data_IF_030799367863
#
_entry.id   IF_030799367863
#
_cell.length_a   1.000
_cell.length_b   1.000
_cell.length_c   1.000
_cell.angle_alpha   90.00
_cell.angle_beta   90.00
_cell.angle_gamma   90.00
#
_symmetry.space_group_name_H-M   'P 1'
#
loop_
_entity.id
_entity.type
_entity.pdbx_description
1 polymer ?
#
# COMPACT_ATOMS: atom_id res chain seq x y z
N UNK A 1 -16.92 -17.17 1.37
CA UNK A 1 -16.99 -19.05 1.68
C UNK A 1 -15.76 -19.55 2.62
N UNK A 2 -16.31 -20.59 3.16
CA UNK A 2 -15.20 -21.19 4.69
C UNK A 2 -14.04 -21.60 3.95
N UNK A 3 -12.90 -21.42 4.77
CA UNK A 3 -12.06 -22.17 4.46
C UNK A 3 -11.90 -23.46 5.14
N UNK A 4 -12.04 -24.38 4.73
CA UNK A 4 -12.31 -25.50 5.74
C UNK A 4 -10.58 -25.42 5.88
N UNK A 5 -10.06 -25.40 7.00
CA UNK A 5 -8.63 -25.61 7.37
C UNK A 5 -8.17 -26.86 7.83
N UNK A 6 -8.17 -27.80 7.21
CA UNK A 6 -8.21 -28.95 6.74
C UNK A 6 -7.21 -30.10 8.22
N UNK A 7 -6.02 -29.39 8.91
CA UNK A 7 -5.41 -29.97 10.38
C UNK A 7 -6.50 -30.27 11.54
N UNK A 8 -6.41 -31.60 11.77
CA UNK A 8 -6.59 -31.66 13.07
C UNK A 8 -5.99 -30.82 14.01
N UNK A 9 -5.73 -29.78 15.04
CA UNK A 9 -5.33 -29.11 15.64
C UNK A 9 -4.79 -30.36 16.97
N UNK A 10 -3.76 -30.51 17.25
CA UNK A 10 -3.03 -31.25 18.24
C UNK A 10 -2.94 -30.19 18.80
N UNK A 11 -3.48 -29.96 20.17
CA UNK A 11 -3.70 -28.27 21.26
C UNK A 11 -2.47 -28.23 21.04
N UNK A 12 -1.63 -27.02 20.68
CA UNK A 12 -0.40 -26.68 20.71
C UNK A 12 -0.73 -25.75 22.24
N UNK A 13 0.25 -25.99 23.57
CA UNK A 13 -0.65 -25.82 24.68
C UNK A 13 -0.65 -24.27 24.69
N UNK A 14 0.06 -22.93 24.25
CA UNK A 14 -0.29 -21.50 23.62
C UNK A 14 0.66 -21.39 22.04
N UNK A 15 0.06 -19.89 21.88
CA UNK A 15 0.35 -19.72 20.69
C UNK A 15 2.17 -19.77 20.08
N UNK A 16 2.80 -18.96 21.64
CA UNK A 16 4.36 -18.80 21.60
C UNK A 16 5.02 -20.27 21.02
N UNK A 17 4.74 -21.32 22.03
CA UNK A 17 5.05 -22.18 21.82
C UNK A 17 4.80 -23.23 20.09
N UNK A 18 3.73 -23.00 19.86
CA UNK A 18 3.10 -23.55 18.05
C UNK A 18 4.33 -22.96 17.20
N UNK A 19 4.69 -21.05 17.19
CA UNK A 19 5.72 -20.47 16.70
C UNK A 19 6.85 -21.16 16.80
N UNK A 20 7.48 -21.09 18.14
CA UNK A 20 8.70 -21.67 18.42
C UNK A 20 8.86 -23.23 17.69
N UNK A 21 8.12 -24.02 17.59
CA UNK A 21 8.46 -24.96 17.00
C UNK A 21 7.96 -25.55 15.24
N UNK A 22 7.23 -24.58 14.98
CA UNK A 22 7.15 -24.17 13.49
C UNK A 22 8.36 -23.57 13.10
N UNK A 23 8.86 -22.79 13.85
CA UNK A 23 10.19 -22.23 13.59
C UNK A 23 11.05 -23.25 13.26
N UNK A 24 11.09 -23.96 14.67
CA UNK A 24 12.02 -24.85 14.15
C UNK A 24 11.98 -25.99 12.90
N UNK A 25 11.06 -26.15 13.19
CA UNK A 25 10.44 -27.31 11.50
C UNK A 25 10.99 -26.72 10.34
N UNK A 26 10.80 -25.27 9.95
CA UNK A 26 11.05 -24.65 8.79
C UNK A 26 13.01 -24.61 8.67
N UNK A 27 12.60 -24.35 10.01
CA UNK A 27 14.66 -24.31 9.66
C UNK A 27 15.08 -25.72 9.11
N UNK A 28 14.67 -26.75 9.41
CA UNK A 28 15.44 -27.88 8.99
C UNK A 28 14.59 -28.49 8.28
N UNK A 29 13.62 -27.65 7.03
CA UNK A 29 13.08 -28.64 5.80
C UNK A 29 13.69 -27.79 4.92
N UNK A 30 13.89 -28.65 4.08
CA UNK A 30 14.78 -27.74 2.64
C UNK A 30 13.00 -27.61 1.51
N UNK A 31 13.03 -26.85 0.99
CA UNK A 31 11.93 -26.96 -0.49
C UNK A 31 12.36 -28.36 -0.97
N UNK A 32 13.31 -29.07 -1.50
CA UNK A 32 13.56 -30.32 -1.52
C UNK A 32 13.16 -31.39 -0.57
N UNK A 33 13.26 -31.36 0.25
CA UNK A 33 12.98 -32.28 0.93
C UNK A 33 10.88 -32.08 1.00
N UNK A 34 10.86 -31.05 1.03
CA UNK A 34 9.52 -31.22 0.97
C UNK A 34 8.81 -31.74 -0.88
N UNK A 35 8.92 -30.86 -1.57
CA UNK A 35 8.73 -31.52 -2.79
C UNK A 35 8.64 -32.94 -3.35
N UNK A 36 9.90 -33.72 -2.74
CA UNK A 36 9.85 -34.86 -1.95
C UNK A 36 8.76 -36.06 -1.43
N UNK A 37 8.69 -35.38 -0.61
CA UNK A 37 7.78 -36.02 0.28
C UNK A 37 5.90 -35.76 -0.17
N UNK A 38 5.76 -34.44 -0.77
CA UNK A 38 4.44 -34.31 -1.38
C UNK A 38 4.38 -35.39 -2.71
N UNK A 39 5.57 -35.45 -3.43
CA UNK A 39 5.90 -36.43 -4.61
C UNK A 39 5.57 -37.81 -4.05
N UNK A 40 5.65 -37.95 -3.26
CA UNK A 40 5.97 -39.50 -2.94
C UNK A 40 4.33 -40.06 -2.32
N UNK A 41 3.49 -38.54 -1.84
CA UNK A 41 2.07 -38.72 -1.81
C UNK A 41 1.29 -38.74 -2.98
N UNK A 42 1.92 -38.70 -4.04
CA UNK A 42 0.94 -38.07 -5.37
C UNK A 42 0.40 -37.01 -5.45
N UNK A 43 1.26 -35.96 -4.67
CA UNK A 43 1.06 -34.89 -4.84
C UNK A 43 2.24 -34.16 -5.59
N UNK A 44 1.90 -33.98 -7.06
CA UNK A 44 3.02 -32.91 -7.76
C UNK A 44 2.63 -31.85 -8.40
N UNK A 45 3.99 -30.70 -7.38
CA UNK A 45 3.94 -29.29 -7.74
C UNK A 45 5.51 -28.93 -8.42
N UNK A 46 5.02 -28.60 -9.55
CA UNK A 46 5.90 -28.40 -10.57
C UNK A 46 5.88 -26.79 -10.52
N UNK A 47 7.08 -26.37 -10.51
CA UNK A 47 7.65 -24.90 -10.11
C UNK A 47 7.26 -24.29 -11.46
N UNK A 48 7.47 -24.68 -12.83
CA UNK A 48 6.75 -23.70 -13.66
C UNK A 48 5.45 -24.01 -13.53
N UNK A 49 4.22 -24.96 -13.31
CA UNK A 49 3.04 -24.77 -12.99
C UNK A 49 2.43 -23.62 -11.32
N UNK A 50 3.30 -23.67 -10.50
CA UNK A 50 3.20 -22.92 -9.55
C UNK A 50 3.75 -21.17 -10.04
N UNK A 51 4.30 -20.95 -11.17
CA UNK A 51 4.99 -20.19 -11.29
C UNK A 51 3.03 -19.13 -12.12
N UNK A 52 3.35 -20.74 -13.26
CA UNK A 52 2.14 -19.72 -14.17
C UNK A 52 0.98 -19.48 -13.63
N UNK A 53 0.09 -20.88 -12.62
CA UNK A 53 -1.16 -19.81 -11.45
C UNK A 53 -0.35 -18.65 -10.69
N UNK A 54 1.32 -17.86 -10.55
CA UNK A 54 0.73 -17.34 -9.76
C UNK A 54 0.54 -15.43 -10.56
N UNK A 55 1.10 -15.83 -11.76
CA UNK A 55 0.86 -15.07 -12.97
C UNK A 55 -0.14 -14.67 -12.96
N UNK A 56 -1.42 -15.28 -13.08
CA UNK A 56 -2.85 -15.31 -13.40
C UNK A 56 -3.46 -14.46 -12.73
N UNK A 57 -2.96 -13.93 -11.12
CA UNK A 57 -3.27 -13.43 -10.49
C UNK A 57 -2.49 -12.39 -9.22
N UNK A 58 -1.18 -13.32 -9.42
CA UNK A 58 -0.33 -12.35 -8.65
C UNK A 58 -0.38 -12.01 -6.79
N UNK A 59 -1.33 -12.98 -6.40
CA UNK A 59 -1.94 -13.83 -5.24
C UNK A 59 -1.16 -15.19 -4.76
N UNK A 60 -0.12 -15.22 -3.62
CA UNK A 60 0.07 -16.45 -2.89
C UNK A 60 -1.17 -17.50 -2.59
N UNK A 61 -2.14 -16.66 -1.98
CA UNK A 61 -3.36 -17.61 -1.55
C UNK A 61 -4.17 -18.06 -2.17
N UNK A 62 -4.23 -17.60 -3.90
CA UNK A 62 -5.07 -18.25 -4.83
C UNK A 62 -4.26 -19.31 -5.48
N UNK A 63 -2.87 -19.48 -5.17
CA UNK A 63 -1.58 -20.67 -6.15
C UNK A 63 -2.23 -21.32 -4.69
N UNK A 64 -1.83 -21.45 -3.70
CA UNK A 64 -2.35 -22.09 -2.11
C UNK A 64 -3.43 -22.99 -2.68
N UNK A 65 -4.93 -22.00 -2.98
CA UNK A 65 -6.28 -22.72 -2.96
C UNK A 65 -6.20 -23.18 -4.54
N UNK A 66 -5.60 -23.20 -5.26
CA UNK A 66 -5.62 -24.06 -6.48
C UNK A 66 -5.33 -25.21 -6.17
N UNK A 67 -4.01 -25.29 -5.80
CA UNK A 67 -3.43 -26.77 -4.92
C UNK A 67 -4.11 -27.55 -4.25
N UNK A 68 -4.74 -26.52 -3.03
CA UNK A 68 -5.43 -27.32 -1.93
C UNK A 68 -6.86 -27.53 -2.69
N UNK A 69 -7.08 -27.32 -3.61
CA UNK A 69 -8.72 -27.75 -4.34
C UNK A 69 -8.31 -28.98 -5.14
N UNK A 70 -7.51 -28.68 -6.03
CA UNK A 70 -6.46 -29.95 -6.83
C UNK A 70 -6.53 -31.04 -6.15
N UNK A 71 -5.63 -31.36 -4.57
CA UNK A 71 -5.10 -32.65 -4.21
C UNK A 71 -5.82 -32.65 -2.63
N UNK A 72 -6.67 -31.73 -2.28
CA UNK A 72 -7.65 -32.22 -1.24
C UNK A 72 -7.77 -33.64 -0.61
N UNK A 73 -7.99 -34.85 -1.43
CA UNK A 73 -7.57 -36.04 -1.15
C UNK A 73 -6.72 -36.48 -0.38
N UNK A 74 -5.92 -36.06 -0.95
CA UNK A 74 -3.94 -36.43 -1.12
C UNK A 74 -3.46 -35.70 0.14
N UNK A 75 -3.34 -34.08 0.32
CA UNK A 75 -3.31 -33.12 1.37
C UNK A 75 -4.20 -33.89 2.98
N UNK A 76 -5.28 -33.90 2.70
CA UNK A 76 -6.38 -34.74 3.94
C UNK A 76 -5.39 -35.85 4.32
N UNK A 77 -5.51 -36.68 3.32
CA UNK A 77 -4.24 -38.18 3.76
C UNK A 77 -3.01 -37.89 4.61
N UNK A 78 -2.11 -36.94 3.68
CA UNK A 78 -0.69 -36.65 4.42
C UNK A 78 -0.88 -36.03 5.75
N UNK A 79 -1.73 -35.06 5.77
CA UNK A 79 -1.75 -34.35 7.31
C UNK A 79 -2.35 -35.43 8.54
N UNK A 80 -3.25 -36.50 7.98
CA UNK A 80 -3.37 -37.51 8.83
C UNK A 80 -2.27 -37.82 9.63
N UNK A 81 -1.32 -38.46 8.23
CA UNK A 81 -0.08 -39.25 8.65
C UNK A 81 1.18 -38.78 9.17
N UNK A 82 1.49 -37.87 9.08
CA UNK A 82 2.93 -36.99 9.39
C UNK A 82 2.73 -35.76 9.97
N UNK A 83 2.59 -35.55 10.88
CA UNK A 83 2.84 -34.43 12.41
C UNK A 83 3.55 -33.41 11.78
N UNK A 84 4.67 -33.49 10.78
CA UNK A 84 5.72 -32.67 10.45
C UNK A 84 5.09 -32.39 8.89
N UNK A 85 4.46 -32.64 7.98
CA UNK A 85 3.83 -32.06 6.87
C UNK A 85 2.59 -31.33 7.09
N UNK A 86 2.18 -30.47 7.26
CA UNK A 86 1.20 -30.15 7.51
C UNK A 86 1.08 -28.90 6.35
N UNK A 87 -0.44 -27.59 6.25
CA UNK A 87 -0.98 -27.06 5.15
C UNK A 87 0.01 -25.85 5.18
N UNK A 88 0.93 -25.39 6.66
CA UNK A 88 1.90 -24.62 6.22
C UNK A 88 3.57 -24.99 5.92
N UNK A 89 3.83 -26.55 5.34
CA UNK A 89 4.92 -26.88 4.53
C UNK A 89 4.91 -26.59 3.74
N UNK A 90 3.75 -26.62 2.93
CA UNK A 90 3.23 -26.56 1.81
C UNK A 90 3.12 -24.88 0.76
N UNK A 91 2.55 -24.28 1.82
CA UNK A 91 2.15 -23.13 1.88
C UNK A 91 3.76 -22.46 1.66
N UNK A 92 4.74 -22.83 2.52
CA UNK A 92 5.92 -22.20 2.74
C UNK A 92 7.06 -22.93 1.32
N UNK A 93 6.63 -24.10 0.48
CA UNK A 93 7.30 -24.42 -0.65
C UNK A 93 6.83 -23.51 -1.80
N UNK A 94 5.15 -23.09 -1.50
CA UNK A 94 4.66 -22.14 -2.83
C UNK A 94 5.62 -20.68 -2.64
N UNK A 95 5.72 -20.55 -1.28
CA UNK A 95 6.77 -18.84 -1.18
C UNK A 95 7.60 -19.05 -1.44
N UNK A 96 8.46 -20.31 -1.46
CA UNK A 96 10.11 -20.46 -1.74
C UNK A 96 9.77 -20.31 -3.11
N UNK A 97 8.84 -21.06 -4.27
CA UNK A 97 9.21 -21.01 -5.29
C UNK A 97 9.07 -19.82 -6.01
N UNK A 98 7.91 -19.10 -5.43
CA UNK A 98 7.65 -17.42 -6.12
C UNK A 98 8.75 -16.80 -5.65
N UNK A 99 9.48 -16.41 -4.33
CA UNK A 99 10.68 -16.02 -4.15
C UNK A 99 11.68 -15.92 -4.80
N UNK A 100 12.18 -17.49 -5.54
CA UNK A 100 13.15 -17.73 -5.96
C UNK A 100 12.96 -17.54 -7.88
N UNK A 101 11.62 -16.76 -8.60
CA UNK A 101 11.37 -16.45 -9.99
C UNK A 101 11.12 -15.05 -9.76
N UNK A 102 10.15 -14.47 -8.63
CA UNK A 102 10.12 -13.12 -8.84
C UNK A 102 10.90 -12.16 -8.03
N UNK A 103 10.96 -10.98 -8.61
CA UNK A 103 11.22 -9.88 -7.20
C UNK A 103 9.85 -9.76 -6.35
N UNK A 104 9.99 -10.10 -5.34
CA UNK A 104 9.09 -10.51 -4.65
C UNK A 104 8.68 -8.57 -3.97
N UNK A 105 9.62 -7.93 -3.76
CA UNK A 105 9.50 -6.05 -3.69
C UNK A 105 9.16 -5.82 -5.08
N UNK A 106 8.84 -6.22 -5.82
CA UNK A 106 8.10 -5.21 -6.87
C UNK A 106 7.00 -6.08 -7.62
N UNK A 107 6.17 -6.83 -6.93
CA UNK A 107 4.94 -8.04 -7.17
C UNK A 107 3.85 -7.06 -6.23
N UNK A 108 2.83 -6.77 -7.18
CA UNK A 108 1.49 -6.48 -6.10
C UNK A 108 0.74 -7.65 -5.47
N UNK A 109 1.37 -8.07 -4.74
CA UNK A 109 1.03 -9.27 -3.56
C UNK A 109 0.61 -8.76 -2.41
N UNK A 110 -0.40 -9.13 -1.68
CA UNK A 110 -1.02 -8.62 0.18
C UNK A 110 0.41 -9.11 0.60
N UNK A 111 0.75 -10.35 0.51
CA UNK A 111 1.59 -11.81 1.54
C UNK A 111 3.09 -10.39 1.70
N UNK A 112 3.62 -10.07 0.24
CA UNK A 112 5.27 -9.21 0.45
C UNK A 112 4.50 -7.81 0.41
N UNK A 113 3.60 -7.56 0.49
CA UNK A 113 3.22 -5.97 0.57
C UNK A 113 3.17 -5.92 2.47
N UNK A 114 2.36 -7.09 3.01
CA UNK A 114 2.39 -6.78 4.56
C UNK A 114 3.99 -7.11 4.88
N UNK A 115 4.70 -7.97 4.57
CA UNK A 115 6.03 -8.32 5.25
C UNK A 115 7.12 -6.74 5.16
N UNK A 116 6.50 -6.33 3.73
CA UNK A 116 7.01 -4.63 3.32
C UNK A 116 6.92 -4.01 4.51
N UNK A 117 5.84 -2.98 4.66
CA UNK A 117 4.89 -2.60 5.46
C UNK A 117 5.41 -2.79 6.99
N UNK A 118 5.96 -4.14 7.23
CA UNK A 118 6.09 -4.46 8.48
C UNK A 118 7.22 -4.32 8.90
N UNK A 119 8.39 -4.34 8.02
CA UNK A 119 9.55 -3.66 8.34
C UNK A 119 9.99 -2.49 8.07
N UNK A 120 9.47 -1.60 7.56
CA UNK A 120 9.26 -0.32 7.82
C UNK A 120 8.58 0.23 9.05
N UNK A 121 7.04 -0.60 9.42
CA UNK A 121 7.25 -0.14 10.84
C UNK A 121 8.26 -0.22 12.26
N UNK A 122 9.10 -1.66 11.78
CA UNK A 122 9.98 -2.02 13.09
C UNK A 122 11.19 -2.10 12.82
N UNK A 123 11.59 -1.07 12.05
CA UNK A 123 13.04 -0.71 11.52
C UNK A 123 13.06 0.42 11.78
N UNK A 124 14.30 1.17 11.87
CA UNK A 124 14.90 2.64 11.82
C UNK A 124 15.29 2.20 10.15
N UNK A 125 14.68 3.48 9.29
CA UNK A 125 15.17 3.33 7.99
C UNK A 125 16.27 4.63 7.78
N UNK A 126 17.18 4.71 6.78
CA UNK A 126 17.57 6.14 6.63
C UNK A 126 16.28 6.79 5.47
N UNK A 127 16.67 8.18 5.65
CA UNK A 127 15.74 8.95 4.88
C UNK A 127 15.29 8.45 3.16
N UNK A 128 16.67 7.98 3.03
CA UNK A 128 16.91 7.38 1.08
C UNK A 128 15.90 6.46 1.13
N UNK A 129 15.95 5.05 1.99
CA UNK A 129 15.48 3.77 1.90
C UNK A 129 13.54 3.87 1.90
N UNK A 130 13.82 5.39 3.53
CA UNK A 130 12.27 5.01 3.47
C UNK A 130 11.38 5.81 2.48
N UNK A 131 11.76 6.74 1.45
CA UNK A 131 11.75 6.96 0.04
C UNK A 131 11.11 5.85 -0.76
N UNK A 132 12.19 5.06 -1.13
CA UNK A 132 12.43 3.84 -2.11
C UNK A 132 11.36 3.19 -1.60
N UNK A 133 11.34 2.57 -0.58
CA UNK A 133 10.50 1.48 0.03
C UNK A 133 8.57 1.88 -0.27
N UNK A 134 8.71 3.21 0.11
CA UNK A 134 7.86 4.07 0.72
C UNK A 134 6.87 4.15 -0.99
N UNK A 135 7.84 4.43 -1.93
CA UNK A 135 7.64 4.75 -3.63
C UNK A 135 7.05 3.09 -3.52
N UNK A 136 8.10 2.33 -3.80
CA UNK A 136 7.72 1.05 -3.79
C UNK A 136 6.06 0.20 -3.57
N UNK A 137 5.76 0.39 -2.48
CA UNK A 137 4.74 0.24 -1.73
C UNK A 137 3.32 0.61 -2.41
N UNK A 138 3.50 1.95 -2.70
CA UNK A 138 2.61 2.54 -3.00
C UNK A 138 2.04 2.25 -4.80
N UNK A 139 3.00 2.20 -5.34
CA UNK A 139 3.30 1.71 -6.64
C UNK A 139 2.37 0.09 -6.75
N UNK A 140 2.74 -0.64 -6.14
CA UNK A 140 2.01 -2.01 -5.63
C UNK A 140 0.74 -1.75 -5.12
N UNK A 141 0.72 -1.25 -4.01
CA UNK A 141 -1.01 -1.05 -4.23
C UNK A 141 -1.65 -0.58 -4.75
N UNK A 142 -1.31 0.41 -5.76
CA UNK A 142 -2.20 0.70 -6.96
C UNK A 142 -2.39 -0.62 -8.23
N UNK A 143 -1.32 -1.39 -8.22
CA UNK A 143 -1.50 -2.28 -9.00
C UNK A 143 -2.39 -3.53 -8.42
N UNK A 144 -1.98 -3.52 -7.01
CA UNK A 144 -3.49 -4.66 -6.12
C UNK A 144 -4.49 -4.17 -6.77
N UNK A 145 -5.22 -3.15 -6.97
CA UNK A 145 -6.35 -3.09 -7.50
C UNK A 145 -7.01 -4.11 -8.47
N UNK A 146 -5.77 -4.02 -9.43
CA UNK A 146 -5.55 -5.17 -10.76
C UNK A 146 -6.59 -6.65 -10.27
N UNK A 147 -6.18 -7.08 -9.01
CA UNK A 147 -6.09 -8.12 -8.36
C UNK A 147 -7.20 -8.67 -7.41
N UNK A 148 -8.03 -7.06 -6.92
CA UNK A 148 -8.59 -7.02 -5.78
C UNK A 148 -9.52 -5.86 -5.78
N UNK A 149 -10.23 -6.19 -7.29
CA UNK A 149 -11.29 -5.22 -7.89
C UNK A 149 -12.32 -4.60 -6.65
N UNK A 150 -12.95 -5.74 -5.90
CA UNK A 150 -14.09 -5.07 -5.02
C UNK A 150 -14.08 -4.66 -3.76
N UNK A 151 -12.40 -4.53 -3.51
CA UNK A 151 -12.00 -4.22 -2.23
C UNK A 151 -10.88 -3.02 -1.82
N UNK A 152 -11.61 -2.37 -1.24
CA UNK A 152 -10.87 -0.97 -0.34
C UNK A 152 -9.51 -1.67 0.64
N UNK A 153 -8.49 -0.58 0.06
CA UNK A 153 -7.36 -1.37 1.26
C UNK A 153 -7.30 -1.51 2.73
N UNK A 154 -8.08 -1.08 3.59
CA UNK A 154 -8.72 -1.16 4.60
C UNK A 154 -9.32 -2.73 4.57
N UNK A 155 -10.06 -2.88 4.29
CA UNK A 155 -10.59 -4.41 4.06
C UNK A 155 -9.47 -5.31 3.70
N UNK A 156 -8.73 -5.42 3.11
CA UNK A 156 -7.42 -6.06 2.35
C UNK A 156 -6.34 -6.77 3.58
N UNK A 157 -5.89 -5.41 4.01
CA UNK A 157 -4.84 -5.09 5.32
C UNK A 157 -5.62 -5.45 6.13
N UNK A 158 -6.88 -5.71 7.10
CA UNK A 158 -7.15 -6.54 8.07
C UNK A 158 -7.29 -7.44 8.47
N UNK A 159 -7.38 -8.27 7.58
CA UNK A 159 -7.03 -9.48 7.77
C UNK A 159 -6.06 -10.19 8.35
N UNK A 160 -4.54 -9.34 7.48
CA UNK A 160 -3.51 -9.09 8.10
C UNK A 160 -2.88 -8.14 9.31
N UNK A 161 -4.18 -7.75 10.05
CA UNK A 161 -4.11 -7.10 11.37
C UNK A 161 -3.41 -5.50 11.30
N UNK A 162 -3.56 -5.11 10.03
CA UNK A 162 -2.42 -4.04 8.89
C UNK A 162 -3.16 -2.63 9.39
N UNK A 163 -3.16 -1.42 9.98
CA UNK A 163 -3.60 -0.44 9.82
C UNK A 163 -2.75 0.45 8.97
N UNK A 164 -3.63 -0.04 7.50
CA UNK A 164 -2.98 0.98 5.85
C UNK A 164 -2.76 2.30 6.50
N UNK A 165 -4.11 2.28 6.51
CA UNK A 165 -4.65 4.01 7.05
C UNK A 165 -3.47 4.90 8.22
N UNK A 166 -3.26 3.87 9.11
CA UNK A 166 -1.92 4.39 10.04
C UNK A 166 -0.35 4.21 9.52
N UNK A 167 -0.01 3.62 8.84
CA UNK A 167 0.73 3.18 8.35
C UNK A 167 1.32 4.58 7.31
N UNK A 168 0.42 4.56 6.37
CA UNK A 168 0.45 5.36 5.20
C UNK A 168 0.46 7.13 5.92
N UNK A 169 -0.33 7.76 6.84
CA UNK A 169 -0.20 8.78 7.61
C UNK A 169 1.00 9.00 8.23
N UNK A 170 1.87 7.52 9.00
CA UNK A 170 3.01 8.10 9.78
C UNK A 170 3.71 8.31 8.73
N UNK A 171 4.29 7.42 7.82
CA UNK A 171 5.41 7.74 6.32
C UNK A 171 4.92 8.91 6.14
N UNK A 172 3.85 9.21 5.54
CA UNK A 172 3.74 10.59 5.20
C UNK A 172 4.81 11.91 6.46
N UNK A 173 4.15 11.55 7.45
CA UNK A 173 4.02 12.48 8.52
C UNK A 173 6.03 12.89 8.78
N UNK A 174 6.53 11.39 8.36
CA UNK A 174 8.50 11.51 8.68
C UNK A 174 8.64 11.81 7.72
N UNK A 175 8.14 11.72 6.39
CA UNK A 175 8.75 12.26 5.01
C UNK A 175 8.72 13.52 5.23
N UNK A 176 7.40 14.27 5.80
CA UNK A 176 7.43 15.65 5.91
C UNK A 176 8.27 15.95 6.83
N UNK A 177 8.65 15.63 7.68
CA UNK A 177 9.83 16.14 8.50
C UNK A 177 11.24 16.34 8.04
N UNK A 178 11.08 15.52 7.02
CA UNK A 178 12.82 16.14 6.59
C UNK A 178 12.94 16.81 4.68
N UNK A 179 11.66 17.65 4.63
CA UNK A 179 11.75 18.62 3.23
C UNK A 179 12.29 17.85 2.60
N UNK A 180 11.45 16.87 1.85
CA UNK A 180 11.87 16.53 0.83
C UNK A 180 12.31 17.47 -0.99
N UNK A 181 13.05 16.70 -1.48
CA UNK A 181 13.04 17.59 -2.59
C UNK A 181 11.91 17.42 -3.92
N UNK A 182 12.15 18.56 -5.01
CA UNK A 182 11.33 18.93 -5.87
C UNK A 182 10.89 17.42 -6.30
N UNK A 183 11.56 16.78 -6.70
CA UNK A 183 10.92 15.40 -7.92
C UNK A 183 10.97 14.29 -7.18
N UNK A 184 10.63 14.69 -6.03
CA UNK A 184 10.27 13.55 -4.77
C UNK A 184 9.05 13.79 -4.19
N UNK A 185 8.55 15.10 -4.18
CA UNK A 185 7.24 15.92 -3.79
C UNK A 185 6.34 15.29 -5.11
N UNK A 186 6.67 15.77 -6.01
CA UNK A 186 6.09 15.38 -7.34
C UNK A 186 5.81 13.81 -7.73
N UNK A 187 6.87 12.84 -7.78
CA UNK A 187 6.44 11.28 -7.35
C UNK A 187 5.70 11.01 -6.47
N UNK A 188 5.75 11.10 -5.03
CA UNK A 188 4.20 11.25 -4.23
C UNK A 188 3.29 11.58 -4.82
N UNK A 189 2.90 13.08 -5.16
CA UNK A 189 1.63 13.43 -5.83
C UNK A 189 1.20 12.46 -6.66
N UNK A 190 1.96 12.20 -8.01
CA UNK A 190 1.32 11.18 -9.22
C UNK A 190 1.21 9.90 -8.66
N UNK A 191 1.58 9.48 -7.53
CA UNK A 191 1.34 8.28 -6.79
C UNK A 191 -0.02 8.42 -6.21
N UNK A 192 0.17 9.56 -4.98
CA UNK A 192 -1.42 9.63 -4.11
C UNK A 192 -2.82 9.92 -5.40
N UNK A 193 -2.38 10.77 -6.87
CA UNK A 193 -3.46 10.91 -7.29
C UNK A 193 -3.83 9.39 -8.27
N UNK A 194 -3.06 8.66 -8.51
CA UNK A 194 -2.95 7.17 -8.98
C UNK A 194 -3.53 6.10 -8.06
N UNK A 195 -3.56 6.47 -6.64
CA UNK A 195 -4.01 5.46 -5.36
C UNK A 195 -5.58 6.04 -5.13
N UNK A 196 -5.34 7.12 -5.21
CA UNK A 196 -7.49 7.81 -5.15
C UNK A 196 -8.06 7.50 -6.23
N UNK A 197 -7.08 7.27 -7.84
CA UNK A 197 -8.15 6.63 -8.63
C UNK A 197 -8.42 5.41 -8.55
N UNK A 198 -7.52 4.76 -8.00
CA UNK A 198 -7.75 3.33 -7.72
C UNK A 198 -8.73 2.95 -6.11
N UNK A 199 -8.70 3.26 -5.40
CA UNK A 199 -9.54 2.99 -4.51
C UNK A 199 -10.77 4.00 -4.00
N UNK A 200 -10.71 4.91 -4.07
CA UNK A 200 -11.38 6.31 -3.83
C UNK A 200 -10.94 6.42 -2.17
N UNK A 201 -9.62 7.31 -2.02
CA UNK A 201 -9.14 7.53 -0.89
C UNK A 201 -9.87 8.39 0.41
N UNK A 202 -9.78 7.96 1.50
CA UNK A 202 -10.81 8.95 2.56
C UNK A 202 -9.86 10.26 2.62
N UNK A 203 -11.01 10.80 3.58
CA UNK A 203 -10.54 12.48 4.06
C UNK A 203 -9.59 12.38 4.13
N UNK A 204 -8.78 11.37 5.10
CA UNK A 204 -7.40 11.48 5.83
C UNK A 204 -6.21 11.69 4.61
N UNK A 205 -6.46 11.01 3.68
CA UNK A 205 -5.77 10.96 2.79
C UNK A 205 -5.62 12.34 1.56
N UNK A 206 -6.44 13.04 1.65
CA UNK A 206 -6.61 14.37 1.23
C UNK A 206 -5.72 15.64 2.12
N UNK A 207 -5.85 15.20 3.25
CA UNK A 207 -4.75 15.95 4.53
C UNK A 207 -3.56 15.91 3.50
N UNK A 208 -2.82 14.19 3.68
CA UNK A 208 -1.72 14.65 3.16
C UNK A 208 -1.33 14.73 1.71
N UNK A 209 -2.12 14.87 0.88
CA UNK A 209 -1.98 15.47 -0.31
C UNK A 209 -2.21 16.67 -0.48
N UNK A 210 -2.77 17.57 0.21
CA UNK A 210 -2.47 19.03 0.70
C UNK A 210 -1.44 19.13 1.66
N UNK A 211 -0.86 18.38 2.31
CA UNK A 211 0.57 18.64 2.86
C UNK A 211 1.57 18.94 1.66
N UNK A 212 2.04 17.78 1.10
CA UNK A 212 2.86 17.54 -0.21
C UNK A 212 2.28 18.64 -0.86
N UNK A 213 1.14 19.27 -1.76
CA UNK A 213 1.44 20.51 -2.20
C UNK A 213 1.80 21.78 -1.94
N UNK A 214 1.77 21.75 -0.57
CA UNK A 214 2.44 22.66 0.24
C UNK A 214 3.97 22.91 -0.01
N UNK A 215 3.99 21.39 0.53
CA UNK A 215 5.88 21.31 -0.16
C UNK A 215 6.34 21.67 -1.52
N UNK A 216 5.20 21.23 -2.72
CA UNK A 216 5.70 21.55 -3.76
C UNK A 216 5.32 23.04 -3.87
N UNK A 217 4.35 23.72 -3.26
CA UNK A 217 4.33 25.54 -4.04
C UNK A 217 5.68 25.77 -2.66
N UNK A 218 6.01 25.58 -1.61
CA UNK A 218 7.31 26.28 -1.12
C UNK A 218 8.24 25.55 -2.05
N UNK A 219 8.26 24.94 -3.12
CA UNK A 219 9.66 24.72 -3.60
C UNK A 219 9.86 25.86 -5.42
N UNK A 220 8.95 26.57 -4.26
CA UNK A 220 8.50 27.88 -5.71
C UNK A 220 8.90 27.55 -7.43
N UNK A 221 8.37 26.80 -7.73
CA UNK A 221 7.96 26.10 -9.02
C UNK A 221 6.34 26.32 -9.36
N UNK A 222 6.19 27.90 -9.97
CA UNK A 222 4.73 28.17 -10.25
C UNK A 222 4.12 26.71 -11.16
N UNK A 223 4.83 26.51 -12.50
CA UNK A 223 4.30 26.09 -13.34
C UNK A 223 4.36 24.42 -13.00
N UNK A 224 4.89 24.04 -11.63
CA UNK A 224 4.32 22.55 -11.29
C UNK A 224 3.18 22.62 -10.50
N UNK A 225 3.30 23.67 -9.71
CA UNK A 225 2.32 23.99 -8.60
C UNK A 225 0.80 24.17 -9.67
N UNK A 226 1.04 24.69 -11.05
CA UNK A 226 -0.30 25.14 -11.05
C UNK A 226 -0.64 23.75 -12.11
N UNK A 227 0.28 22.94 -12.29
CA UNK A 227 0.05 21.69 -13.36
C UNK A 227 -0.79 21.21 -12.03
N UNK A 228 -0.31 21.14 -10.76
CA UNK A 228 -0.98 19.70 -9.60
C UNK A 228 -2.18 20.27 -9.38
N UNK A 229 -2.11 21.90 -9.06
CA UNK A 229 -3.65 22.10 -8.55
C UNK A 229 -4.76 21.95 -9.77
N UNK A 230 -4.44 22.25 -11.14
CA UNK A 230 -5.79 21.93 -11.90
C UNK A 230 -6.03 20.41 -11.81
N UNK A 231 -5.51 19.41 -11.24
CA UNK A 231 -5.36 17.61 -10.98
C UNK A 231 -5.70 17.34 -9.71
N UNK A 232 -5.44 18.20 -8.71
CA UNK A 232 -5.56 17.71 -7.38
C UNK A 232 -6.86 18.30 -6.77
N UNK A 233 -7.36 19.14 -7.96
CA UNK A 233 -8.76 20.04 -7.16
C UNK A 233 -10.11 18.98 -8.17
N UNK A 234 -9.98 18.41 -8.87
CA UNK A 234 -10.86 17.12 -9.74
C UNK A 234 -10.53 15.89 -9.04
N UNK A 235 -9.63 15.87 -8.46
CA UNK A 235 -9.52 14.29 -7.53
C UNK A 235 -9.94 14.39 -6.12
N UNK A 236 -9.11 15.90 -5.56
CA UNK A 236 -10.02 16.02 -4.63
C UNK A 236 -10.74 17.22 -3.85
N UNK A 237 -11.99 17.38 -4.49
CA UNK A 237 -12.63 18.91 -4.85
C UNK A 237 -12.97 19.33 -3.23
N UNK A 238 -13.16 18.57 -2.26
CA UNK A 238 -12.95 18.93 -0.98
C UNK A 238 -12.03 19.44 -0.27
N UNK A 239 -10.78 19.86 -0.98
CA UNK A 239 -9.17 20.54 -0.81
C UNK A 239 -8.87 21.45 -1.50
N UNK A 240 -10.50 21.66 -2.26
CA UNK A 240 -10.17 23.05 -3.57
C UNK A 240 -9.69 24.32 -3.08
N UNK A 241 -10.36 24.93 -1.72
CA UNK A 241 -9.45 26.30 -1.01
C UNK A 241 -8.78 26.38 -0.50
N UNK A 242 -8.44 24.68 0.43
CA UNK A 242 -7.17 24.68 0.86
C UNK A 242 -5.72 24.53 -0.27
N UNK A 243 -5.54 23.74 -1.77
CA UNK A 243 -5.16 24.34 -2.37
C UNK A 243 -4.80 25.55 -2.83
N UNK A 244 -5.78 26.22 -3.12
CA UNK A 244 -5.81 28.35 -3.29
C UNK A 244 -5.31 28.59 -2.47
N UNK A 245 -5.85 28.31 -1.02
CA UNK A 245 -4.77 28.95 -0.07
C UNK A 245 -3.77 28.72 0.48
N UNK A 246 -3.02 27.72 0.00
CA UNK A 246 -1.39 27.52 -0.10
C UNK A 246 -1.06 28.66 -1.08
N UNK A 247 -0.83 28.04 -2.32
CA UNK A 247 -0.84 28.31 -3.38
C UNK A 247 -0.65 30.49 -3.39
N UNK A 248 -1.88 31.13 -2.86
CA UNK A 248 -2.11 32.26 -2.61
C UNK A 248 -1.38 33.08 -1.69
N UNK A 249 -0.98 32.25 -0.55
CA UNK A 249 -0.36 32.72 0.94
C UNK A 249 0.94 32.94 0.05
N UNK A 250 1.35 31.87 -0.82
CA UNK A 250 3.23 32.11 -1.42
C UNK A 250 3.05 33.14 -2.54
N UNK A 251 2.08 33.06 -3.24
CA UNK A 251 2.18 33.94 -3.85
C UNK A 251 2.22 35.63 -3.57
N UNK A 252 1.99 36.01 -2.38
CA UNK A 252 1.76 37.02 -1.18
C UNK A 252 2.61 37.54 -1.16
N UNK A 253 3.31 36.60 -0.32
CA UNK A 253 4.97 36.22 0.42
C UNK A 253 5.80 37.30 -0.72
N UNK A 254 6.22 36.37 -1.85
CA UNK A 254 6.75 36.91 -3.14
C UNK A 254 6.37 37.99 -4.08
N UNK A 255 5.29 38.44 -3.55
CA UNK A 255 4.54 39.61 -4.11
C UNK A 255 4.75 39.58 -5.67
N UNK A 256 4.01 38.06 -6.15
CA UNK A 256 3.97 37.48 -7.35
C UNK A 256 2.77 37.93 -8.34
N UNK A 257 2.79 38.53 -9.54
CA UNK A 257 2.13 38.97 -10.81
C UNK A 257 0.35 38.12 -10.76
N UNK A 258 0.99 36.62 -10.63
CA UNK A 258 0.20 35.79 -10.64
C UNK A 258 -1.11 35.56 -9.38
N UNK A 259 -0.74 36.22 -8.34
CA UNK A 259 -1.62 36.25 -7.51
C UNK A 259 -3.01 36.76 -7.76
N UNK A 260 -3.07 37.79 -8.51
CA UNK A 260 -4.55 38.60 -9.23
C UNK A 260 -5.47 37.47 -9.89
N UNK A 261 -4.33 36.54 -10.61
CA UNK A 261 -5.34 35.68 -11.33
C UNK A 261 -5.97 34.26 -10.53
N UNK A 262 -5.13 33.63 -10.39
CA UNK A 262 -5.29 32.92 -8.88
C UNK A 262 -6.31 32.74 -7.78
N UNK A 263 -6.02 34.81 -7.52
CA UNK A 263 -7.74 34.76 -6.52
C UNK A 263 -8.95 34.74 -7.16
N UNK A 264 -8.80 35.07 -8.49
CA UNK A 264 -10.07 35.44 -8.97
C UNK A 264 -10.66 33.95 -9.91
N UNK A 265 -9.53 33.23 -9.98
CA UNK A 265 -9.80 31.52 -9.96
C UNK A 265 -10.94 30.95 -9.11
N UNK A 266 -9.85 30.95 -7.67
CA UNK A 266 -10.58 30.60 -6.33
C UNK A 266 -12.19 31.48 -6.07
N UNK A 267 -12.32 32.47 -6.63
CA UNK A 267 -13.81 32.87 -6.53
C UNK A 267 -14.77 32.29 -7.41
N UNK A 268 -14.57 31.43 -8.47
CA UNK A 268 -15.34 30.51 -9.16
C UNK A 268 -16.18 29.45 -8.22
N UNK A 269 -15.19 28.72 -7.17
CA UNK A 269 -15.54 28.06 -6.80
C UNK A 269 -16.97 28.29 -5.10
N UNK A 270 -17.60 27.33 -5.43
CA UNK A 270 -18.66 27.62 -4.08
C UNK A 270 -17.78 26.81 -3.13
N UNK A 271 -18.29 27.39 -1.71
CA UNK A 271 -18.14 26.39 -0.46
C UNK A 271 -19.29 25.77 -0.45
N UNK A 272 -19.18 24.69 0.05
CA UNK A 272 -20.12 23.61 0.56
C UNK A 272 -20.13 23.19 2.02
N UNK A 273 -18.86 23.79 2.82
CA UNK A 273 -19.10 23.37 4.09
C UNK A 273 -18.54 24.49 5.11
N UNK A 274 -18.79 24.53 6.19
CA UNK A 274 -17.80 25.49 7.31
C UNK A 274 -16.65 26.16 6.86
N UNK A 275 -15.94 24.77 7.04
CA UNK A 275 -14.16 24.89 6.71
C UNK A 275 -13.56 25.53 5.68
N UNK A 276 -14.53 24.96 4.81
CA UNK A 276 -14.37 25.76 3.29
C UNK A 276 -14.55 27.16 3.08
N UNK A 277 -15.96 27.43 3.66
CA UNK A 277 -15.90 28.90 4.08
C UNK A 277 -15.15 29.81 5.04
N UNK A 278 -14.83 29.55 5.45
CA UNK A 278 -13.73 30.08 7.06
C UNK A 278 -12.39 30.07 5.67
N UNK A 279 -11.97 29.31 4.96
CA UNK A 279 -10.67 29.04 4.32
C UNK A 279 -10.68 29.56 2.65
N UNK A 280 -12.29 29.96 2.48
CA UNK A 280 -12.77 31.28 1.51
C UNK A 280 -12.76 32.51 1.98
N UNK A 281 -12.76 32.76 3.40
CA UNK A 281 -12.80 34.12 4.02
C UNK A 281 -11.74 34.74 3.99
N UNK A 282 -10.31 33.29 4.53
CA UNK A 282 -9.03 33.82 4.37
C UNK A 282 -8.36 34.07 3.28
N UNK A 283 -8.41 33.35 2.02
CA UNK A 283 -7.91 33.86 0.85
C UNK A 283 -8.59 34.93 0.38
N UNK A 284 -9.68 35.75 0.90
CA UNK A 284 -10.00 37.32 0.60
C UNK A 284 -9.76 38.07 1.07
N UNK A 285 -8.90 37.97 2.55
CA UNK A 285 -7.79 38.42 3.51
C UNK A 285 -7.00 38.91 2.67
N UNK A 286 -6.31 37.55 2.25
CA UNK A 286 -5.23 37.34 1.58
C UNK A 286 -4.90 38.65 0.35
N UNK A 287 -5.91 38.84 -0.50
CA UNK A 287 -5.86 39.84 -1.34
C UNK A 287 -6.31 41.02 -0.74
N UNK A 288 -7.24 40.99 0.23
CA UNK A 288 -7.78 42.80 0.27
C UNK A 288 -6.74 43.77 1.16
N UNK A 289 -5.39 42.62 1.98
CA UNK A 289 -4.54 43.45 2.52
C UNK A 289 -3.40 44.04 1.78
N UNK A 290 -3.89 43.97 0.14
CA UNK A 290 -2.75 44.44 -0.99
C UNK A 290 -3.44 45.72 -1.70
N UNK A 291 -4.66 45.85 -1.17
CA UNK A 291 -5.24 46.90 -1.91
C UNK A 291 -5.00 48.22 -1.07
#
# INVERSE_FOLDING_TARGET
MKTTIHTPKNTYKDYDTYLQEKETLFKNLTKQSIQKELLSNDIDIQEEDVCKQYQKTYQIDDVVQYYDEKYDQQLDVLGNKNEVFDDDAFIYLIKKIIEEHYDIHQVPDKTYLVSDIQTILSSQMSYLQLLQETNSILERLIHLKDYEKNNHLGVIFNSYMIDIDGFITRVFQDIKSIQPDQDFIVSLLDLMIQLNQAYQLSFRYSEIVSDLYDCLVKSQSLELSNKYLGELKKQFPQKTFNFYYVLLSQLKKENHPALKQYYQEALQYKPYNDEQADLMQLIKEIYENIL
#
